data_IF_861298365368
#
_entry.id   IF_861298365368
#
_cell.length_a   1.000
_cell.length_b   1.000
_cell.length_c   1.000
_cell.angle_alpha   90.00
_cell.angle_beta   90.00
_cell.angle_gamma   90.00
#
_symmetry.space_group_name_H-M   'P 1'
#
loop_
_entity.id
_entity.type
_entity.pdbx_description
1 polymer ?
#
# COMPACT_ATOMS: atom_id res chain seq x y z
N UNK A 1 3.69 -21.63 -9.05
CA UNK A 1 3.14 -20.29 -9.66
C UNK A 1 3.93 -20.10 -10.51
N UNK A 2 3.45 -19.34 -11.50
CA UNK A 2 3.96 -18.50 -12.62
C UNK A 2 5.08 -17.23 -12.27
N UNK A 3 6.30 -17.69 -11.69
CA UNK A 3 6.54 -16.56 -11.08
C UNK A 3 8.17 -15.76 -12.25
N UNK A 4 8.35 -17.06 -13.10
CA UNK A 4 9.46 -16.53 -14.51
C UNK A 4 8.67 -15.39 -15.59
N UNK A 5 7.10 -16.08 -15.65
CA UNK A 5 6.56 -15.51 -16.78
C UNK A 5 6.05 -14.08 -16.22
N UNK A 6 5.87 -13.68 -14.91
CA UNK A 6 5.71 -12.23 -14.30
C UNK A 6 6.81 -11.62 -14.43
N UNK A 7 8.36 -12.24 -13.98
CA UNK A 7 9.31 -11.59 -14.21
C UNK A 7 9.45 -10.66 -15.39
N UNK A 8 9.06 -11.23 -16.28
CA UNK A 8 9.24 -10.31 -17.78
C UNK A 8 7.90 -9.46 -17.96
N UNK A 9 6.93 -9.76 -17.26
CA UNK A 9 5.45 -8.49 -17.41
C UNK A 9 6.09 -7.36 -16.32
N UNK A 10 6.86 -7.75 -15.38
CA UNK A 10 7.68 -6.00 -14.26
C UNK A 10 9.28 -5.76 -14.62
N UNK A 11 9.06 -6.52 -16.33
CA UNK A 11 10.59 -5.58 -16.42
C UNK A 11 10.91 -4.15 -16.60
N UNK A 12 9.82 -3.46 -16.91
CA UNK A 12 10.01 -2.08 -16.63
C UNK A 12 10.18 -1.32 -15.74
N UNK A 13 9.86 -1.81 -14.74
CA UNK A 13 10.00 -1.38 -12.96
C UNK A 13 11.10 -0.88 -12.84
N UNK A 14 11.63 -0.08 -11.58
CA UNK A 14 12.65 -0.54 -11.55
C UNK A 14 13.43 -1.12 -10.90
N UNK A 15 14.28 -1.74 -10.69
CA UNK A 15 15.25 -2.91 -9.97
C UNK A 15 14.81 -2.89 -8.51
N UNK A 16 14.60 -2.18 -7.61
CA UNK A 16 14.49 -2.15 -6.35
C UNK A 16 13.10 -2.67 -6.58
N UNK A 17 12.16 -2.48 -6.91
CA UNK A 17 10.72 -2.85 -6.94
C UNK A 17 10.54 -4.59 -7.53
N UNK A 18 11.55 -4.49 -9.12
CA UNK A 18 11.35 -6.05 -9.26
C UNK A 18 11.71 -6.70 -8.06
N UNK A 19 12.79 -6.56 -7.44
CA UNK A 19 13.37 -7.47 -6.46
C UNK A 19 12.43 -7.80 -4.90
N UNK A 20 11.90 -6.70 -4.68
CA UNK A 20 10.48 -6.48 -3.81
C UNK A 20 9.38 -7.50 -4.36
N UNK A 21 8.84 -7.53 -5.48
CA UNK A 21 7.98 -8.19 -6.19
C UNK A 21 8.28 -9.54 -6.15
N UNK A 22 9.40 -9.68 -6.50
CA UNK A 22 10.12 -11.13 -6.35
C UNK A 22 10.25 -11.86 -4.89
N UNK A 23 10.93 -11.12 -4.51
CA UNK A 23 10.67 -11.85 -3.20
C UNK A 23 9.11 -12.00 -1.93
N UNK A 24 8.49 -11.38 -2.59
CA UNK A 24 6.91 -11.14 -2.37
C UNK A 24 6.06 -12.77 -2.41
N UNK A 25 6.56 -12.68 -4.20
CA UNK A 25 6.00 -13.95 -4.58
C UNK A 25 6.38 -15.19 -4.40
N UNK A 26 7.92 -14.93 -3.84
CA UNK A 26 8.53 -16.43 -3.34
C UNK A 26 8.38 -16.60 -1.78
N UNK A 27 7.90 -15.77 -0.86
CA UNK A 27 7.13 -15.83 0.17
C UNK A 27 6.15 -16.45 0.19
N UNK A 28 5.45 -15.96 -0.93
CA UNK A 28 3.61 -16.67 -0.57
C UNK A 28 4.27 -18.02 -1.67
N UNK A 29 4.70 -18.21 -2.45
CA UNK A 29 4.72 -19.82 -3.04
C UNK A 29 5.28 -20.56 -2.07
N UNK A 30 5.65 -20.45 -1.24
CA UNK A 30 6.32 -21.39 0.38
C UNK A 30 5.37 -21.64 1.15
N UNK A 31 4.37 -20.73 0.82
CA UNK A 31 3.16 -21.01 1.93
C UNK A 31 1.65 -21.61 0.89
N UNK A 32 1.57 -21.63 0.11
CA UNK A 32 0.72 -22.25 -0.62
C UNK A 32 0.88 -23.87 -0.56
N UNK A 33 -0.49 -24.00 -1.22
CA UNK A 33 -0.44 -26.33 -1.40
C UNK A 33 -0.32 -26.47 -2.81
N UNK A 34 -1.01 -24.88 -3.59
CA UNK A 34 -1.31 -25.39 -4.91
C UNK A 34 -0.18 -24.96 -5.76
N UNK A 35 -0.71 -24.95 -7.59
CA UNK A 35 0.27 -23.93 -8.13
C UNK A 35 0.45 -22.61 -7.88
N UNK A 36 -0.99 -21.95 -7.53
CA UNK A 36 -1.51 -20.51 -7.70
C UNK A 36 -2.27 -20.56 -6.16
N UNK A 37 -1.98 -18.97 -5.40
CA UNK A 37 -2.51 -18.60 -4.54
C UNK A 37 -3.75 -18.97 -4.21
N UNK A 38 -4.63 -19.53 -3.18
CA UNK A 38 -5.93 -18.90 -3.03
C UNK A 38 -5.99 -17.78 -2.71
N UNK A 39 -7.35 -17.43 -2.55
CA UNK A 39 -7.66 -15.93 -1.70
C UNK A 39 -7.21 -15.99 -0.08
N UNK A 40 -7.76 -17.14 0.19
CA UNK A 40 -7.23 -17.84 1.74
C UNK A 40 -5.89 -17.63 2.04
N UNK A 41 -5.48 -18.13 1.24
CA UNK A 41 -4.10 -18.31 1.20
C UNK A 41 -2.82 -16.84 1.26
N UNK A 42 -3.43 -15.74 0.45
CA UNK A 42 -3.21 -14.40 0.40
C UNK A 42 -3.73 -13.82 1.20
N UNK A 43 -5.16 -14.06 1.64
CA UNK A 43 -5.20 -13.08 2.78
C UNK A 43 -4.05 -13.22 3.88
N UNK A 44 -4.27 -15.02 4.44
CA UNK A 44 -3.53 -15.60 5.45
C UNK A 44 -2.02 -14.72 5.40
N UNK A 45 -1.71 -14.93 4.41
CA UNK A 45 -0.24 -14.58 4.01
C UNK A 45 0.22 -12.65 4.12
N UNK A 46 -0.72 -12.18 4.04
CA UNK A 46 -1.09 -10.59 4.13
C UNK A 46 -1.16 -9.93 5.57
N UNK A 47 -1.81 -11.23 6.37
CA UNK A 47 -2.17 -10.87 7.67
C UNK A 47 -1.23 -11.00 8.69
N UNK A 48 -0.40 -12.20 8.17
CA UNK A 48 1.19 -12.01 8.98
C UNK A 48 1.95 -10.96 9.19
N UNK A 49 1.87 -9.77 8.59
CA UNK A 49 2.38 -8.75 8.40
C UNK A 49 2.12 -7.29 8.76
N UNK A 50 3.02 -6.99 9.19
CA UNK A 50 2.74 -5.09 10.21
C UNK A 50 2.42 -4.19 8.58
N UNK A 51 1.84 -3.49 8.78
CA UNK A 51 1.59 -2.47 8.05
C UNK A 51 2.68 -1.45 6.89
N UNK A 52 3.41 -1.55 7.29
CA UNK A 52 4.48 -0.98 6.63
C UNK A 52 5.40 -2.12 5.64
N UNK A 53 5.43 -3.42 5.88
CA UNK A 53 5.35 -4.06 4.60
C UNK A 53 4.01 -5.10 4.24
N UNK A 54 3.05 -5.06 4.88
CA UNK A 54 1.92 -5.26 4.50
C UNK A 54 1.82 -4.19 2.73
N UNK A 55 1.56 -3.08 2.73
CA UNK A 55 1.43 -2.16 1.98
C UNK A 55 2.25 -2.56 0.52
N UNK A 56 3.70 -2.70 1.04
CA UNK A 56 4.39 -3.69 0.13
C UNK A 56 4.18 -4.86 -0.70
N UNK A 57 3.75 -6.09 0.15
CA UNK A 57 3.19 -7.04 -0.13
C UNK A 57 1.62 -7.17 -0.91
N UNK A 58 1.39 -6.35 -0.40
CA UNK A 58 -0.10 -5.93 -1.30
C UNK A 58 0.50 -5.51 -2.79
N UNK A 59 0.96 -4.39 -2.93
CA UNK A 59 1.15 -4.22 -4.35
C UNK A 59 1.50 -5.27 -4.81
N UNK A 60 2.60 -5.62 -4.75
CA UNK A 60 3.27 -7.32 -5.48
C UNK A 60 2.26 -8.17 -5.81
N UNK A 61 1.35 -8.48 -4.93
CA UNK A 61 0.20 -9.40 -5.21
C UNK A 61 -0.71 -8.92 -6.04
N UNK A 62 -1.23 -7.45 -5.85
CA UNK A 62 -1.95 -6.87 -6.70
C UNK A 62 -1.50 -6.95 -8.37
N UNK A 63 0.00 -6.49 -8.53
CA UNK A 63 0.04 -6.73 -9.89
C UNK A 63 0.22 -7.73 -10.62
N UNK A 64 0.36 -9.25 -9.73
CA UNK A 64 0.30 -10.48 -9.83
C UNK A 64 -0.84 -10.80 -10.15
N UNK A 65 -2.35 -10.45 -9.77
CA UNK A 65 -3.35 -10.82 -9.86
C UNK A 65 -3.63 -10.04 -11.19
N UNK A 66 -3.58 -8.85 -11.88
CA UNK A 66 -3.30 -8.19 -12.69
C UNK A 66 -2.87 -8.64 -13.79
N UNK A 67 -1.69 -9.34 -13.69
CA UNK A 67 -0.90 -10.49 -14.78
C UNK A 67 -1.79 -11.30 -15.19
N UNK A 68 -2.61 -12.22 -13.97
CA UNK A 68 -3.56 -13.25 -14.25
C UNK A 68 -4.66 -12.54 -14.70
N UNK A 69 -5.17 -11.70 -14.78
CA UNK A 69 -6.32 -11.26 -15.22
C UNK A 69 -7.16 -11.28 -14.00
N UNK A 70 -6.80 -11.40 -13.16
CA UNK A 70 -8.12 -11.59 -11.65
C UNK A 70 -7.99 -10.30 -10.87
N UNK A 71 -9.54 -9.93 -10.63
CA UNK A 71 -9.87 -8.55 -10.18
C UNK A 71 -8.74 -8.82 -8.73
N UNK A 72 -8.33 -7.71 -7.82
CA UNK A 72 -8.23 -7.16 -6.72
C UNK A 72 -9.77 -7.32 -5.93
N UNK A 73 -9.88 -8.66 -4.86
CA UNK A 73 -11.03 -9.05 -4.33
C UNK A 73 -10.99 -8.72 -3.07
N UNK A 74 -9.77 -7.93 -2.51
CA UNK A 74 -9.98 -8.21 -0.74
C UNK A 74 -10.35 -6.67 -0.25
N UNK A 75 -10.97 -6.20 0.95
CA UNK A 75 -11.66 -5.33 1.37
C UNK A 75 -10.63 -4.67 1.97
N UNK A 76 -10.65 -3.07 1.89
CA UNK A 76 -9.02 -2.33 2.71
C UNK A 76 -9.22 -2.85 4.40
N UNK A 77 -10.92 -3.03 4.90
CA UNK A 77 -11.17 -2.58 6.30
C UNK A 77 -10.21 -4.63 6.84
N UNK A 78 -10.44 -5.43 5.99
CA UNK A 78 -9.66 -6.85 6.73
C UNK A 78 -8.10 -6.72 6.79
N UNK A 79 -7.50 -5.65 6.19
CA UNK A 79 -6.05 -5.90 6.48
C UNK A 79 -5.55 -4.70 8.02
N UNK A 80 -4.44 -4.99 8.70
CA UNK A 80 -4.15 -3.68 9.45
C UNK A 80 -3.64 -2.56 8.69
N UNK A 81 -3.94 -1.28 9.21
CA UNK A 81 -3.90 -0.11 8.67
C UNK A 81 -2.77 0.55 9.29
N UNK A 82 -2.30 1.20 9.17
CA UNK A 82 -1.23 1.86 9.77
C UNK A 82 -1.74 3.04 10.50
N UNK A 83 -1.36 3.32 11.77
CA UNK A 83 -1.82 4.48 12.46
C UNK A 83 -1.06 5.65 11.91
N UNK A 84 -2.18 6.28 11.48
CA UNK A 84 -1.77 7.71 10.89
C UNK A 84 -1.01 8.42 12.33
N UNK A 85 0.02 9.05 11.76
CA UNK A 85 0.81 9.87 13.17
C UNK A 85 -0.35 11.31 12.58
N UNK A 86 -0.85 11.49 13.43
CA UNK A 86 -1.38 12.86 13.87
C UNK A 86 -0.57 13.82 14.59
N UNK A 87 0.11 14.63 14.03
CA UNK A 87 1.29 15.97 14.55
C UNK A 87 0.60 16.18 16.02
N UNK A 88 1.40 16.00 17.06
CA UNK A 88 0.50 16.58 18.23
C UNK A 88 -0.22 18.19 18.10
N UNK A 89 1.08 18.73 17.25
CA UNK A 89 0.94 20.48 17.45
C UNK A 89 1.16 21.13 16.17
N UNK A 90 0.86 22.02 16.03
CA UNK A 90 0.91 22.95 14.57
C UNK A 90 1.42 24.01 15.74
N UNK A 91 2.37 24.41 15.06
CA UNK A 91 3.38 25.58 15.44
C UNK A 91 2.63 27.07 14.72
N UNK A 92 2.50 28.16 15.96
CA UNK A 92 2.14 29.20 15.63
C UNK A 92 2.49 30.30 14.33
N UNK A 93 4.02 29.48 13.89
CA UNK A 93 4.16 30.45 12.63
C UNK A 93 3.75 29.51 11.02
N UNK A 94 3.14 28.50 11.57
CA UNK A 94 2.76 27.16 10.11
C UNK A 94 1.00 27.91 10.66
N UNK A 95 0.30 28.27 11.30
CA UNK A 95 -0.72 28.72 11.51
C UNK A 95 -0.60 29.87 10.98
N UNK A 96 0.29 31.18 11.12
CA UNK A 96 0.57 32.10 10.89
C UNK A 96 0.60 32.35 8.59
N UNK A 97 1.92 31.01 8.77
CA UNK A 97 1.98 30.67 7.25
C UNK A 97 0.44 30.56 6.52
N UNK A 98 -0.29 29.27 7.16
CA UNK A 98 -1.74 28.82 6.22
C UNK A 98 -2.42 30.58 6.20
N UNK A 99 -2.52 31.01 7.54
CA UNK A 99 -3.48 32.39 7.18
C UNK A 99 -3.29 33.09 5.77
N UNK A 100 -1.88 33.44 5.89
CA UNK A 100 -1.26 34.25 5.21
C UNK A 100 -1.92 33.65 3.87
N UNK A 101 -1.54 32.38 3.20
CA UNK A 101 -2.11 31.37 2.26
C UNK A 101 -3.43 32.03 1.59
N UNK A 102 -4.31 32.46 2.72
CA UNK A 102 -5.96 32.24 2.42
C UNK A 102 -6.28 33.37 1.06
N UNK A 103 -6.42 33.15 0.29
CA UNK A 103 -7.45 33.53 -0.82
C UNK A 103 -8.74 34.41 -0.71
N UNK A 104 -9.16 33.97 0.57
CA UNK A 104 -10.96 34.89 0.89
C UNK A 104 -10.94 35.29 2.10
N UNK A 105 -11.45 36.05 2.47
CA UNK A 105 -11.88 36.31 4.11
C UNK A 105 -12.78 35.27 4.77
N UNK A 106 -13.38 34.37 3.71
CA UNK A 106 -14.33 32.96 4.39
C UNK A 106 -12.93 31.84 5.07
N UNK A 107 -11.93 31.98 3.85
CA UNK A 107 -11.26 30.66 3.89
C UNK A 107 -10.04 31.34 5.80
N UNK A 108 -10.29 32.31 5.82
CA UNK A 108 -9.51 33.05 6.74
C UNK A 108 -10.15 32.52 8.02
N UNK A 109 -11.69 33.24 8.22
CA UNK A 109 -12.86 32.87 9.25
C UNK A 109 -12.39 31.31 9.57
N UNK A 110 -12.01 29.76 8.64
CA UNK A 110 -11.94 28.35 9.01
C UNK A 110 -10.71 28.26 9.82
N UNK A 111 -9.52 29.29 9.97
CA UNK A 111 -8.80 29.23 10.52
C UNK A 111 -8.12 29.46 11.50
N UNK A 112 -8.89 31.11 12.22
CA UNK A 112 -9.24 31.30 13.18
C UNK A 112 -10.41 31.12 14.44
N UNK A 113 -10.96 29.80 14.06
CA UNK A 113 -11.55 28.92 14.79
C UNK A 113 -11.24 27.83 14.83
N UNK A 114 -9.94 27.42 14.61
CA UNK A 114 -8.69 26.52 15.19
C UNK A 114 -7.93 26.46 16.51
#
# INVERSE_FOLDING_TARGET
MRIAEFQDYIRGLAPSTQQTYKQTLWQLSSRIKGEEPTKEEIASFLLSYAPPTLNRHQAAIKVYLEYRGQPWSFNRRQFPTRRRHIPRYISSSDVEAIEGAAESEDDRMFVEAL
#
